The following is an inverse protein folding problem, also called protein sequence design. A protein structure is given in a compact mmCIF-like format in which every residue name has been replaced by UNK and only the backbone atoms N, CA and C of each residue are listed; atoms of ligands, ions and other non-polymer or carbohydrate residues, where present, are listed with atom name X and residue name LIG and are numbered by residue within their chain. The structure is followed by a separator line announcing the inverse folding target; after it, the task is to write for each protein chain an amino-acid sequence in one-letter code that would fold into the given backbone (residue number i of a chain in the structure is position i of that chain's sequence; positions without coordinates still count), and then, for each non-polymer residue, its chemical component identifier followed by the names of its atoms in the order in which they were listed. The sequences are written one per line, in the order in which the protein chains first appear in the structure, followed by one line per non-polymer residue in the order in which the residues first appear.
data_IF_541660431368
#
_entry.id   IF_541660431368
#
_cell.length_a   1.000
_cell.length_b   1.000
_cell.length_c   1.000
_cell.angle_alpha   90.00
_cell.angle_beta   90.00
_cell.angle_gamma   90.00
#
_symmetry.space_group_name_H-M   'P 1'
#
loop_
_entity.id
_entity.type
_entity.pdbx_description
1 polymer ?
#
# COMPACT_ATOMS: atom_id res chain seq x y z
N UNK A 1 6.73 -12.75 -31.96
CA UNK A 1 5.73 -13.20 -30.71
C UNK A 1 6.14 -11.62 -29.50
N UNK A 2 5.63 -11.24 -29.17
CA UNK A 2 5.75 -10.58 -27.58
C UNK A 2 5.89 -11.25 -26.92
N UNK A 3 6.79 -10.95 -26.12
CA UNK A 3 7.12 -11.93 -24.74
C UNK A 3 6.31 -10.77 -23.74
N UNK A 4 5.44 -11.40 -23.18
CA UNK A 4 4.77 -10.73 -21.85
C UNK A 4 6.01 -10.79 -20.20
N UNK A 5 6.66 -10.14 -19.86
CA UNK A 5 7.81 -9.60 -19.48
C UNK A 5 6.64 -9.40 -17.70
N UNK A 6 6.77 -10.39 -16.90
CA UNK A 6 5.93 -10.41 -15.22
C UNK A 6 7.25 -9.51 -14.57
N UNK A 7 6.97 -7.78 -14.40
CA UNK A 7 7.98 -7.18 -13.63
C UNK A 7 7.62 -7.26 -12.27
N UNK A 8 6.21 -7.61 -11.55
CA UNK A 8 6.49 -8.41 -9.75
C UNK A 8 5.21 -8.69 -10.15
N UNK A 9 5.28 -9.84 -9.28
CA UNK A 9 4.79 -11.08 -8.81
C UNK A 9 3.40 -11.16 -7.61
N UNK A 10 2.83 -11.98 -6.89
CA UNK A 10 1.97 -11.60 -5.69
C UNK A 10 2.71 -10.94 -4.69
N UNK A 11 4.13 -11.59 -4.50
CA UNK A 11 4.69 -11.91 -3.26
C UNK A 11 5.10 -10.40 -3.13
N UNK A 12 5.92 -9.82 -4.24
CA UNK A 12 6.71 -8.61 -4.11
C UNK A 12 5.59 -7.35 -4.44
N UNK A 13 4.38 -7.61 -4.50
CA UNK A 13 3.38 -6.51 -4.80
C UNK A 13 2.57 -6.22 -3.20
N UNK A 14 2.83 -7.61 -2.37
CA UNK A 14 2.58 -7.57 -0.87
C UNK A 14 3.98 -6.75 0.19
N UNK A 15 4.82 -7.29 -0.50
CA UNK A 15 6.15 -6.66 0.53
C UNK A 15 5.94 -5.24 -0.07
N UNK A 16 5.83 -4.85 -1.18
CA UNK A 16 6.12 -3.30 -1.09
C UNK A 16 5.07 -2.53 -1.28
N UNK A 17 3.73 -3.32 -0.94
CA UNK A 17 2.78 -2.16 -0.24
C UNK A 17 2.94 -2.08 1.21
N UNK A 18 3.35 -3.26 2.02
CA UNK A 18 3.82 -3.33 3.48
C UNK A 18 4.75 -2.25 3.50
N UNK A 19 5.74 -2.24 2.71
CA UNK A 19 6.82 -1.14 2.86
C UNK A 19 6.54 0.21 2.43
N UNK A 20 5.75 0.64 1.61
CA UNK A 20 4.82 1.70 1.63
C UNK A 20 4.14 2.16 2.55
N UNK A 21 3.45 1.14 3.35
CA UNK A 21 2.40 1.68 4.75
C UNK A 21 3.13 1.74 5.74
N UNK A 22 4.27 0.81 6.12
CA UNK A 22 5.25 1.80 7.51
C UNK A 22 5.81 2.90 6.85
N UNK A 23 6.36 3.48 5.65
CA UNK A 23 6.60 4.59 5.10
C UNK A 23 6.16 5.71 5.11
N UNK A 24 4.42 5.57 5.21
CA UNK A 24 3.67 6.40 5.13
C UNK A 24 3.32 6.57 6.55
N UNK A 25 3.24 5.77 7.22
CA UNK A 25 2.92 6.40 8.57
C UNK A 25 4.25 7.16 9.58
N UNK A 26 6.00 6.82 9.43
CA UNK A 26 6.65 7.35 9.80
C UNK A 26 6.68 8.69 9.06
N UNK A 27 6.75 8.92 7.78
CA UNK A 27 6.83 10.37 7.58
C UNK A 27 5.83 11.21 7.86
N UNK A 28 4.53 10.99 8.37
CA UNK A 28 3.43 11.67 8.68
C UNK A 28 3.89 11.32 10.50
N UNK A 29 4.56 10.99 10.77
CA UNK A 29 4.70 10.87 12.71
C UNK A 29 3.76 10.34 13.15
N UNK A 30 2.83 9.26 12.57
CA UNK A 30 1.86 8.56 13.19
C UNK A 30 0.13 8.52 12.14
N UNK A 31 -0.90 8.07 12.69
CA UNK A 31 -1.96 8.46 11.62
C UNK A 31 -3.03 8.97 12.55
N UNK A 32 -2.81 10.55 13.06
CA UNK A 32 -3.69 11.24 13.92
C UNK A 32 -4.26 11.74 12.99
N UNK A 33 -4.14 12.47 11.80
CA UNK A 33 -4.49 13.27 11.25
C UNK A 33 -4.47 12.77 9.17
N UNK A 34 -4.24 11.47 9.43
CA UNK A 34 -3.86 10.86 8.04
C UNK A 34 -4.80 10.34 7.26
N UNK A 35 -5.22 10.51 5.93
CA UNK A 35 -6.42 10.52 4.97
C UNK A 35 -5.65 9.75 3.83
N UNK A 36 -5.96 9.06 3.67
CA UNK A 36 -5.71 7.57 2.12
C UNK A 36 -6.48 7.87 1.14
N UNK A 37 -6.07 8.21 -0.24
CA UNK A 37 -7.15 8.70 -1.13
C UNK A 37 -6.71 7.98 -2.49
N UNK A 38 -7.56 6.73 -2.62
CA UNK A 38 -7.29 5.71 -3.68
C UNK A 38 -7.68 6.07 -5.44
N UNK A 39 -6.48 6.46 -6.45
CA UNK A 39 -6.69 7.52 -7.21
C UNK A 39 -6.97 6.19 -8.66
N UNK A 40 -7.89 6.24 -9.38
CA UNK A 40 -8.15 5.79 -10.62
C UNK A 40 -8.70 4.11 -10.16
N UNK A 41 -9.16 3.27 -10.98
CA UNK A 41 -10.03 1.99 -11.06
C UNK A 41 -8.86 1.10 -10.00
N UNK A 42 -7.74 0.91 -9.97
CA UNK A 42 -6.82 -0.08 -9.33
C UNK A 42 -6.48 0.80 -7.78
N UNK A 43 -6.75 1.80 -8.32
CA UNK A 43 -5.57 2.76 -6.42
C UNK A 43 -6.95 2.56 -4.97
N UNK A 44 -7.99 2.49 -5.91
CA UNK A 44 -8.80 2.22 -4.54
C UNK A 44 -8.64 0.85 -4.13
N UNK A 45 -8.30 -0.58 -4.38
CA UNK A 45 -7.67 -1.73 -3.80
C UNK A 45 -6.71 -1.49 -3.10
N UNK A 46 -5.72 -0.87 -3.85
CA UNK A 46 -4.64 -0.49 -3.34
C UNK A 46 -3.69 -0.17 -1.67
N UNK A 47 -4.74 1.48 -2.06
CA UNK A 47 -5.62 2.02 -0.91
C UNK A 47 -6.15 1.22 0.47
N UNK A 48 -7.04 0.44 -0.20
CA UNK A 48 -7.59 0.10 1.38
C UNK A 48 -6.18 -0.99 1.80
N UNK A 49 -5.96 -1.84 1.05
CA UNK A 49 -4.38 -2.86 1.72
C UNK A 49 -3.21 -1.79 2.28
N UNK A 50 -3.49 -0.65 1.92
CA UNK A 50 -2.73 0.43 2.43
C UNK A 50 -2.93 0.43 3.92
N UNK A 51 -4.41 0.95 4.30
CA UNK A 51 -4.74 0.89 5.75
C UNK A 51 -5.26 0.34 6.39
N UNK A 52 -5.36 -0.79 5.90
CA UNK A 52 -5.73 -2.75 6.61
C UNK A 52 -3.86 -2.92 6.88
N UNK A 53 -3.07 -2.82 6.56
CA UNK A 53 -1.71 -2.84 6.59
C UNK A 53 -1.43 -1.79 8.01
N UNK A 54 -1.98 -0.62 7.83
CA UNK A 54 -1.65 0.55 8.90
C UNK A 54 -2.17 0.08 9.70
N UNK A 55 -3.49 -0.60 10.12
CA UNK A 55 -4.38 -0.78 11.17
C UNK A 55 -3.67 -1.67 11.96
N UNK A 56 -3.51 -2.60 11.12
CA UNK A 56 -2.36 -4.06 11.72
C UNK A 56 -0.81 -3.88 12.58
N UNK A 57 -0.70 -2.27 12.28
CA UNK A 57 0.95 -2.15 12.59
C UNK A 57 0.89 -1.54 13.75
N UNK A 58 -0.58 -0.34 13.89
CA UNK A 58 -0.65 0.57 14.75
C UNK A 58 -1.87 0.34 15.73
N UNK A 59 -2.49 -0.88 15.35
CA UNK A 59 -3.73 -1.16 16.38
C UNK A 59 -5.19 -0.30 16.46
N UNK A 60 -5.10 0.64 15.24
CA UNK A 60 -5.99 1.61 15.17
C UNK A 60 -7.45 0.98 14.37
#
# INVERSE_FOLDING_TARGET
MEKLIEIMDKDALNRAITRVSHEIVEKNKGTEDLVILGIQTRGIPIAKRIVANIESFEGV
#
